data_IF_605570807928
#
_entry.id   IF_605570807928
#
_cell.length_a   1.000
_cell.length_b   1.000
_cell.length_c   1.000
_cell.angle_alpha   90.00
_cell.angle_beta   90.00
_cell.angle_gamma   90.00
#
_symmetry.space_group_name_H-M   'P 1'
#
loop_
_entity.id
_entity.type
_entity.pdbx_description
1 polymer ?
#
# COMPACT_ATOMS: atom_id res chain seq x y z
N UNK A 1 18.46 14.57 5.34
CA UNK A 1 17.38 13.86 4.28
C UNK A 1 15.95 14.67 3.68
N UNK A 2 16.35 15.24 2.87
CA UNK A 2 14.62 15.96 2.75
C UNK A 2 14.32 15.35 1.38
N UNK A 3 13.26 14.99 2.07
CA UNK A 3 12.08 14.70 0.55
C UNK A 3 11.15 15.85 -0.11
N UNK A 4 11.62 15.82 -1.49
CA UNK A 4 10.91 16.62 -2.46
C UNK A 4 10.10 16.42 -3.36
N UNK A 5 8.58 16.35 -2.65
CA UNK A 5 7.43 16.00 -3.16
C UNK A 5 7.78 16.84 -4.84
N UNK A 6 7.79 16.21 -5.97
CA UNK A 6 7.85 16.70 -7.14
C UNK A 6 6.56 16.71 -8.00
N UNK A 7 6.02 17.37 -8.28
CA UNK A 7 4.54 17.31 -9.37
C UNK A 7 5.63 16.52 -10.66
N UNK A 8 4.65 16.03 -11.37
CA UNK A 8 5.22 15.41 -12.86
C UNK A 8 5.65 16.04 -13.72
N UNK A 9 5.24 17.49 -13.63
CA UNK A 9 5.39 18.68 -14.48
C UNK A 9 6.94 19.03 -14.51
N UNK A 10 7.82 18.40 -13.94
CA UNK A 10 9.14 18.97 -13.44
C UNK A 10 10.63 17.56 -13.24
N UNK A 11 9.53 17.08 -14.02
CA UNK A 11 10.27 15.15 -13.86
C UNK A 11 11.39 15.59 -15.04
N UNK A 12 11.24 16.70 -16.32
CA UNK A 12 12.47 16.90 -16.96
C UNK A 12 13.36 17.66 -16.75
N UNK A 13 12.99 18.10 -15.41
CA UNK A 13 14.28 18.78 -14.76
C UNK A 13 15.46 18.05 -13.78
N UNK A 14 14.68 16.82 -13.79
CA UNK A 14 15.31 15.94 -13.16
C UNK A 14 16.90 15.62 -12.95
N UNK A 15 16.85 15.25 -14.24
CA UNK A 15 18.13 15.03 -15.00
C UNK A 15 19.26 15.90 -14.63
N UNK A 16 18.57 17.38 -15.15
CA UNK A 16 19.56 18.25 -14.90
C UNK A 16 20.15 18.34 -13.58
N UNK A 17 19.60 17.73 -12.13
CA UNK A 17 20.15 18.08 -10.96
C UNK A 17 20.80 17.20 -10.55
N UNK A 18 20.47 15.85 -11.63
CA UNK A 18 21.72 14.90 -11.39
C UNK A 18 23.09 14.88 -11.65
N UNK A 19 22.88 16.01 -12.56
CA UNK A 19 24.47 16.07 -13.82
C UNK A 19 25.16 16.88 -12.83
N UNK A 20 25.31 17.23 -11.74
CA UNK A 20 26.58 18.25 -11.36
C UNK A 20 27.65 17.57 -11.38
N UNK A 21 28.54 18.18 -11.71
CA UNK A 21 29.97 18.22 -12.00
C UNK A 21 30.26 17.07 -13.13
N UNK A 22 30.11 17.46 -14.23
CA UNK A 22 29.88 16.23 -15.14
C UNK A 22 29.90 14.81 -14.65
N UNK A 23 29.20 14.44 -13.81
CA UNK A 23 29.14 12.65 -13.31
C UNK A 23 30.24 12.61 -12.48
N UNK A 24 31.31 13.75 -12.07
CA UNK A 24 32.56 13.46 -11.40
C UNK A 24 32.38 12.73 -9.78
N UNK A 25 31.23 13.37 -9.50
CA UNK A 25 30.75 13.43 -8.41
C UNK A 25 29.43 12.94 -7.89
N UNK A 26 29.44 11.69 -7.14
CA UNK A 26 27.49 11.07 -6.85
C UNK A 26 27.13 12.49 -5.19
N UNK A 27 26.80 13.53 -5.59
CA UNK A 27 26.00 14.74 -4.70
C UNK A 27 24.63 13.94 -4.30
N UNK A 28 23.90 13.52 -4.59
CA UNK A 28 22.27 13.28 -4.87
C UNK A 28 22.27 11.83 -5.05
N UNK A 29 20.94 11.25 -4.09
CA UNK A 29 20.23 9.71 -4.46
C UNK A 29 18.79 10.23 -4.72
N UNK A 30 18.33 10.05 -5.59
CA UNK A 30 17.25 10.12 -6.31
C UNK A 30 15.88 9.21 -5.85
N UNK A 31 15.03 9.16 -5.33
CA UNK A 31 13.90 8.26 -4.64
C UNK A 31 12.86 8.85 -5.21
N UNK A 32 12.41 7.61 -6.21
CA UNK A 32 10.98 8.18 -6.95
C UNK A 32 9.77 7.30 -6.36
N UNK A 33 8.76 7.37 -5.58
CA UNK A 33 7.96 6.94 -5.03
C UNK A 33 6.81 7.41 -5.54
N UNK A 34 5.67 6.43 -6.54
CA UNK A 34 4.38 6.88 -7.13
C UNK A 34 3.59 5.90 -7.09
N UNK A 35 2.03 5.69 -8.05
CA UNK A 35 1.30 5.17 -7.86
C UNK A 35 1.79 4.40 -9.46
N UNK A 36 1.31 3.08 -9.72
CA UNK A 36 1.41 2.45 -11.55
C UNK A 36 1.17 3.98 -12.38
N UNK A 37 0.40 5.15 -12.27
CA UNK A 37 0.72 5.73 -13.21
C UNK A 37 1.85 6.08 -13.23
N UNK A 38 3.01 7.01 -12.47
CA UNK A 38 4.41 6.87 -12.25
C UNK A 38 4.77 5.88 -13.36
N UNK A 39 4.95 4.87 -12.88
CA UNK A 39 5.68 3.50 -13.79
C UNK A 39 5.74 4.01 -15.19
N UNK A 40 4.18 4.23 -15.51
CA UNK A 40 3.96 4.31 -17.14
C UNK A 40 4.52 5.53 -17.77
N UNK A 41 3.84 7.01 -16.63
CA UNK A 41 5.05 8.08 -16.72
C UNK A 41 6.57 8.12 -17.42
N UNK A 42 7.17 7.32 -16.41
CA UNK A 42 8.67 6.74 -16.53
C UNK A 42 8.82 6.36 -17.83
N UNK A 43 7.89 5.39 -18.51
CA UNK A 43 8.11 4.63 -19.76
C UNK A 43 7.86 5.41 -20.68
N UNK A 44 7.75 6.84 -20.97
CA UNK A 44 7.62 7.68 -21.95
C UNK A 44 9.50 7.75 -22.15
N UNK A 45 9.13 8.02 -23.67
CA UNK A 45 10.53 8.13 -24.05
C UNK A 45 11.04 9.79 -23.93
N UNK A 46 10.74 10.27 -23.27
CA UNK A 46 10.77 11.93 -22.52
C UNK A 46 11.93 12.01 -21.15
N UNK A 47 11.49 10.54 -21.18
CA UNK A 47 12.21 10.35 -19.24
C UNK A 47 13.36 8.97 -19.68
N UNK A 48 13.48 9.03 -20.81
CA UNK A 48 14.56 7.58 -21.06
C UNK A 48 16.03 7.88 -20.15
N UNK A 49 16.33 9.74 -20.31
CA UNK A 49 17.67 9.76 -19.60
C UNK A 49 17.39 9.49 -17.61
N UNK A 50 16.20 9.96 -17.46
CA UNK A 50 16.13 9.47 -16.02
C UNK A 50 15.91 8.15 -15.99
N UNK A 51 15.30 6.77 -16.86
CA UNK A 51 15.46 5.47 -16.26
C UNK A 51 16.43 5.54 -16.91
N UNK A 52 17.66 5.48 -17.55
CA UNK A 52 19.04 5.08 -17.97
C UNK A 52 19.77 5.30 -16.57
N UNK A 53 19.83 6.61 -15.46
CA UNK A 53 20.02 6.25 -14.13
C UNK A 53 19.49 5.64 -13.18
N UNK A 54 18.15 5.34 -13.21
CA UNK A 54 17.57 4.23 -12.13
C UNK A 54 18.06 3.35 -12.08
N UNK A 55 19.10 2.84 -11.46
CA UNK A 55 19.56 1.27 -11.25
C UNK A 55 18.92 0.17 -10.64
N UNK A 56 17.69 0.87 -9.64
CA UNK A 56 16.79 -0.05 -8.55
C UNK A 56 15.35 0.28 -9.22
N UNK A 57 14.37 -0.64 -9.67
CA UNK A 57 13.08 -0.43 -9.82
C UNK A 57 12.42 -1.57 -8.84
N UNK A 58 11.88 -0.88 -7.85
CA UNK A 58 10.49 -2.21 -7.18
C UNK A 58 9.07 -1.63 -7.33
N UNK A 59 8.56 -2.72 -7.21
CA UNK A 59 6.84 -2.97 -7.21
C UNK A 59 6.54 -3.33 -6.03
N UNK A 60 5.80 -2.29 -4.97
CA UNK A 60 4.76 -2.56 -3.90
C UNK A 60 3.87 -3.56 -4.24
N UNK A 61 3.26 -4.74 -3.93
CA UNK A 61 2.31 -5.28 -4.00
C UNK A 61 1.61 -5.26 -3.13
N UNK A 62 0.18 -5.97 -2.82
CA UNK A 62 -0.27 -6.36 -2.01
C UNK A 62 0.04 -7.34 -0.78
N UNK A 63 -0.18 -6.86 0.48
CA UNK A 63 0.31 -8.27 1.56
C UNK A 63 -0.12 -10.19 0.70
N UNK A 64 0.76 -10.68 0.92
CA UNK A 64 0.19 -12.06 0.77
C UNK A 64 -0.92 -12.40 1.89
N UNK A 65 -1.48 -13.58 1.37
CA UNK A 65 -2.16 -14.06 2.58
C UNK A 65 -1.71 -14.39 3.82
N UNK A 66 -0.64 -14.49 4.18
CA UNK A 66 0.37 -15.37 5.38
C UNK A 66 0.55 -14.08 5.96
N UNK A 67 1.41 -13.44 5.23
CA UNK A 67 1.33 -11.34 5.70
C UNK A 67 0.01 -10.75 6.32
N UNK A 68 -0.48 -10.95 5.99
CA UNK A 68 -2.36 -10.45 6.30
C UNK A 68 -2.35 -10.89 7.58
N UNK A 69 -2.29 -12.18 7.45
CA UNK A 69 -3.05 -12.80 9.06
C UNK A 69 -1.73 -12.15 10.23
N UNK A 70 -0.92 -12.16 9.81
CA UNK A 70 0.92 -11.92 11.13
C UNK A 70 0.14 -10.10 11.16
N UNK A 71 -0.14 -9.52 9.51
CA UNK A 71 -0.71 -7.84 9.84
C UNK A 71 -2.11 -7.24 10.39
N UNK A 72 -2.92 -8.32 10.39
CA UNK A 72 -4.10 -8.48 11.43
C UNK A 72 -3.97 -8.28 13.05
N UNK A 73 -3.18 -9.31 13.31
CA UNK A 73 -3.06 -10.07 14.43
C UNK A 73 -1.83 -9.03 15.40
N UNK A 74 -1.50 -8.25 14.27
CA UNK A 74 -0.47 -7.24 15.26
C UNK A 74 -0.99 -5.94 15.55
N UNK A 75 -1.73 -5.64 14.53
CA UNK A 75 -2.97 -4.85 14.85
C UNK A 75 -3.61 -4.53 15.71
N UNK A 76 -4.43 -6.26 15.89
CA UNK A 76 -5.51 -6.40 16.94
C UNK A 76 -4.60 -6.45 18.40
N UNK A 77 -3.09 -6.67 18.38
CA UNK A 77 -2.09 -6.58 19.69
C UNK A 77 -1.96 -5.25 20.29
N UNK A 78 -1.20 -4.70 18.65
CA UNK A 78 -1.02 -3.18 19.13
C UNK A 78 -2.46 -1.80 19.71
N UNK A 79 -4.09 -2.44 19.53
CA UNK A 79 -5.17 -1.91 19.96
C UNK A 79 -5.30 -2.54 21.69
N UNK A 80 -4.68 -3.81 21.98
CA UNK A 80 -4.75 -4.22 23.56
C UNK A 80 -5.55 -5.56 23.07
N UNK A 81 -5.78 -6.11 21.92
CA UNK A 81 -6.90 -7.20 21.58
C UNK A 81 -5.87 -8.15 21.36
N UNK A 82 -5.82 -9.17 22.74
CA UNK A 82 -5.17 -10.53 22.76
C UNK A 82 -6.26 -11.89 21.80
N UNK A 83 -7.05 -11.72 21.58
CA UNK A 83 -7.86 -12.87 21.25
C UNK A 83 -8.30 -12.66 19.59
N UNK A 84 -8.73 -13.81 19.19
CA UNK A 84 -8.58 -13.82 17.22
C UNK A 84 -9.89 -13.38 17.07
N UNK A 85 -10.45 -11.98 16.59
CA UNK A 85 -11.80 -11.63 16.09
C UNK A 85 -11.95 -11.85 14.87
N UNK A 86 -10.96 -12.64 13.98
CA UNK A 86 -11.24 -12.99 12.79
C UNK A 86 -11.49 -14.56 12.92
N UNK A 87 -12.55 -15.31 12.35
CA UNK A 87 -12.28 -16.83 12.09
C UNK A 87 -11.83 -16.82 10.39
N UNK A 88 -10.98 -18.21 10.37
CA UNK A 88 -10.01 -18.20 9.12
C UNK A 88 -10.98 -18.11 7.90
N UNK A 89 -12.29 -18.50 7.83
CA UNK A 89 -13.51 -17.94 6.46
C UNK A 89 -13.28 -16.15 6.44
N UNK A 90 -13.08 -15.54 7.94
CA UNK A 90 -13.26 -13.66 7.16
C UNK A 90 -11.86 -13.60 6.54
N UNK A 91 -10.68 -14.39 7.62
CA UNK A 91 -10.11 -13.67 7.07
C UNK A 91 -9.27 -14.15 5.84
N UNK A 92 -10.08 -15.47 4.86
CA UNK A 92 -9.90 -15.21 3.52
C UNK A 92 -10.17 -14.73 2.53
N UNK A 93 -11.85 -14.80 2.77
CA UNK A 93 -12.85 -13.34 2.76
C UNK A 93 -12.12 -12.09 2.67
N UNK A 94 -11.34 -11.29 3.77
CA UNK A 94 -11.01 -10.41 4.22
C UNK A 94 -9.40 -9.93 2.66
N UNK A 95 -9.09 -11.08 2.55
CA UNK A 95 -7.57 -11.42 1.37
C UNK A 95 -8.27 -11.25 -0.09
N UNK A 96 -9.29 -11.78 -0.39
CA UNK A 96 -10.07 -12.20 -1.42
C UNK A 96 -11.03 -10.65 -1.97
N UNK A 97 -11.15 -9.79 -0.82
CA UNK A 97 -12.06 -8.66 -1.36
C UNK A 97 -10.90 -7.46 -1.34
N UNK A 98 -9.96 -7.86 -0.79
CA UNK A 98 -8.92 -6.14 -0.49
C UNK A 98 -7.53 -6.55 -1.30
N UNK A 99 -7.41 -8.02 -1.80
CA UNK A 99 -6.22 -7.93 -2.50
C UNK A 99 -4.72 -7.78 -1.80
N UNK A 100 -4.53 -7.86 -0.43
CA UNK A 100 -3.96 -7.55 0.69
C UNK A 100 -3.54 -6.40 0.48
N UNK A 101 -4.60 -5.23 -0.10
CA UNK A 101 -4.12 -3.43 -0.21
C UNK A 101 -4.44 -3.26 1.65
N UNK A 102 -3.53 -2.82 2.29
CA UNK A 102 -3.13 -2.22 3.49
C UNK A 102 -4.78 -1.01 3.99
N UNK A 103 -4.42 -0.49 3.10
CA UNK A 103 -6.06 0.77 3.31
C UNK A 103 -6.92 0.20 3.10
N UNK A 104 -7.18 -0.93 2.71
CA UNK A 104 -8.62 -1.99 2.02
C UNK A 104 -9.17 -2.49 3.03
N UNK A 105 -7.80 -3.44 3.70
CA UNK A 105 -7.76 -4.14 4.67
C UNK A 105 -8.44 -3.74 5.93
N UNK A 106 -7.65 -2.26 6.45
CA UNK A 106 -8.12 -1.82 7.34
C UNK A 106 -9.87 -1.48 7.39
N UNK A 107 -9.71 -0.31 6.13
CA UNK A 107 -11.34 0.10 5.95
C UNK A 107 -12.15 -1.19 6.53
N UNK A 108 -11.70 -2.46 5.22
CA UNK A 108 -13.39 -3.42 5.37
C UNK A 108 -12.71 -4.14 6.61
N UNK A 109 -11.92 -4.58 7.80
CA UNK A 109 -11.68 -5.00 8.93
C UNK A 109 -12.03 -3.92 9.71
N UNK A 110 -12.19 -2.60 9.73
CA UNK A 110 -12.77 -1.68 11.02
C UNK A 110 -14.58 -1.78 10.85
N UNK A 111 -15.18 -1.65 9.58
CA UNK A 111 -16.51 -1.76 9.01
C UNK A 111 -16.91 -3.60 9.73
N UNK A 112 -16.08 -4.26 9.18
CA UNK A 112 -16.52 -5.02 10.41
C UNK A 112 -16.93 -5.50 11.46
N UNK A 113 -15.72 -4.63 12.36
CA UNK A 113 -15.55 -5.08 13.66
C UNK A 113 -16.62 -3.88 14.26
N UNK A 114 -17.22 -2.63 13.78
CA UNK A 114 -18.03 -2.24 13.84
C UNK A 114 -19.45 -3.16 14.04
N UNK A 115 -19.91 -3.54 12.81
CA UNK A 115 -21.11 -4.19 12.93
C UNK A 115 -20.95 -5.95 13.82
N UNK A 116 -19.93 -5.85 13.63
CA UNK A 116 -19.78 -7.21 14.75
C UNK A 116 -20.29 -6.71 16.44
N UNK A 117 -19.84 -5.77 16.89
CA UNK A 117 -20.17 -4.73 18.09
C UNK A 117 -21.57 -4.56 18.12
N UNK A 118 -22.03 -3.78 17.22
CA UNK A 118 -23.69 -3.58 17.06
C UNK A 118 -24.67 -4.94 16.95
N UNK A 119 -24.16 -6.03 16.23
CA UNK A 119 -24.85 -7.07 16.24
C UNK A 119 -24.07 -7.76 17.93
N UNK A 120 -23.50 -7.60 18.85
CA UNK A 120 -22.86 -8.16 19.97
C UNK A 120 -22.09 -9.68 19.70
N UNK A 121 -21.95 -9.54 18.54
CA UNK A 121 -21.14 -11.14 18.06
C UNK A 121 -19.80 -11.08 18.57
N UNK A 122 -18.98 -12.31 18.93
CA UNK A 122 -17.94 -12.47 19.88
C UNK A 122 -16.58 -12.33 18.75
N UNK A 123 -16.91 -12.97 17.34
CA UNK A 123 -15.94 -13.22 16.09
C UNK A 123 -16.79 -12.44 15.07
N UNK A 124 -15.60 -11.98 14.33
CA UNK A 124 -16.51 -11.81 12.82
C UNK A 124 -16.36 -13.24 12.04
N UNK A 125 -17.58 -13.60 10.97
CA UNK A 125 -17.52 -14.36 10.32
C UNK A 125 -17.38 -14.23 8.98
N UNK A 126 -17.52 -15.10 8.32
CA UNK A 126 -17.48 -15.13 6.63
C UNK A 126 -19.08 -13.85 6.47
N UNK A 127 -20.56 -14.45 6.66
CA UNK A 127 -21.68 -13.50 6.58
C UNK A 127 -21.34 -12.13 6.83
N UNK A 128 -20.73 -12.05 8.12
CA UNK A 128 -20.74 -10.43 8.19
C UNK A 128 -19.97 -9.64 7.47
N UNK A 129 -18.61 -10.15 6.74
CA UNK A 129 -17.87 -9.83 6.05
C UNK A 129 -18.25 -9.46 4.74
N UNK A 130 -19.30 -10.11 4.80
CA UNK A 130 -19.95 -9.80 3.10
C UNK A 130 -20.93 -8.84 3.68
N UNK A 131 -21.74 -8.70 4.51
CA UNK A 131 -22.41 -7.28 4.33
C UNK A 131 -21.36 -6.52 5.08
N UNK A 132 -20.31 -6.30 5.29
CA UNK A 132 -19.46 -5.16 5.60
C UNK A 132 -18.44 -5.00 4.36
N UNK A 133 -18.42 -5.95 3.59
CA UNK A 133 -18.29 -5.14 2.30
C UNK A 133 -18.98 -4.63 1.16
N UNK A 134 -20.35 -4.98 1.23
CA UNK A 134 -21.30 -4.04 0.93
C UNK A 134 -21.26 -2.74 1.02
N UNK A 135 -21.35 -2.52 2.36
CA UNK A 135 -20.96 -1.27 3.10
C UNK A 135 -19.76 -0.43 2.95
N UNK A 136 -19.01 -1.12 3.16
CA UNK A 136 -17.37 -0.22 2.48
C UNK A 136 -17.59 -0.04 1.27
N UNK A 137 -18.22 -0.41 -0.01
CA UNK A 137 -18.12 0.16 -0.84
C UNK A 137 -19.34 1.17 -1.52
N UNK A 138 -19.80 1.79 -0.33
CA UNK A 138 -20.00 3.10 -0.37
C UNK A 138 -19.38 4.16 -0.20
#
# INVERSE_FOLDING_TARGET
MRLICCRILHSEQLPLLLNFDMDSSRYLSLLLIGQLLLRRTLSLQMHAALRQRNGFHDHMEGLTREELDGYLTQQLKAAGVTQPLFNEMARKGLYQATKGVPRKVNKLAMTALRMAAARKLPVVDKALLLDATSEALL
#
